data_IF_840306355916
#
_entry.id   IF_840306355916
#
_cell.length_a   1.000
_cell.length_b   1.000
_cell.length_c   1.000
_cell.angle_alpha   90.00
_cell.angle_beta   90.00
_cell.angle_gamma   90.00
#
_symmetry.space_group_name_H-M   'P 1'
#
loop_
_entity.id
_entity.type
_entity.pdbx_description
1 polymer ?
#
# COMPACT_ATOMS: atom_id res chain seq x y z
N UNK A 1 -8.23 11.46 11.98
CA UNK A 1 -7.99 10.62 11.18
C UNK A 1 -6.94 9.27 11.89
N UNK A 2 -6.49 9.68 13.02
CA UNK A 2 -5.52 8.71 13.65
C UNK A 2 -6.50 8.11 14.70
N UNK A 3 -8.14 7.79 14.83
CA UNK A 3 -8.24 6.60 14.92
C UNK A 3 -8.10 5.54 14.33
N UNK A 4 -7.33 4.51 15.58
CA UNK A 4 -6.84 3.05 15.39
C UNK A 4 -8.34 2.37 14.91
N UNK A 5 -8.15 1.21 13.90
CA UNK A 5 -8.85 -0.17 13.51
C UNK A 5 -9.36 -0.72 14.83
N UNK A 6 -10.35 -1.00 14.95
CA UNK A 6 -10.67 -1.66 16.13
C UNK A 6 -10.39 -3.45 15.49
N UNK A 7 -9.64 -4.17 16.11
CA UNK A 7 -9.62 -5.93 15.06
C UNK A 7 -10.70 -6.52 16.40
N UNK A 8 -10.96 -7.45 15.27
CA UNK A 8 -11.66 -8.43 16.61
C UNK A 8 -10.31 -8.99 17.71
N UNK A 9 -11.04 -9.92 18.81
CA UNK A 9 -10.36 -10.76 19.57
C UNK A 9 -9.43 -11.57 18.81
N UNK A 10 -10.04 -12.24 17.78
CA UNK A 10 -9.13 -13.43 16.92
C UNK A 10 -8.15 -12.56 16.31
N UNK A 11 -8.34 -11.87 15.70
CA UNK A 11 -7.51 -10.79 14.96
C UNK A 11 -6.05 -10.46 15.56
N UNK A 12 -6.42 -9.74 16.71
CA UNK A 12 -5.33 -9.69 18.22
C UNK A 12 -4.62 -10.53 18.44
N UNK A 13 -5.50 -11.87 18.83
CA UNK A 13 -4.18 -13.05 18.75
C UNK A 13 -3.51 -13.23 17.90
N UNK A 14 -3.79 -13.04 16.33
CA UNK A 14 -2.74 -13.80 14.95
C UNK A 14 -1.70 -12.58 15.09
N UNK A 15 -2.22 -11.14 15.01
CA UNK A 15 -1.08 -10.30 15.16
C UNK A 15 -0.42 -10.43 16.75
N UNK A 16 -0.55 -10.47 17.92
CA UNK A 16 -0.26 -11.31 18.83
C UNK A 16 1.13 -12.13 18.74
N UNK A 17 0.71 -12.87 18.17
CA UNK A 17 1.28 -14.20 17.27
C UNK A 17 3.02 -14.04 16.81
N UNK A 18 2.30 -12.76 16.21
CA UNK A 18 3.40 -12.41 14.77
C UNK A 18 4.54 -11.51 15.56
N UNK A 19 4.34 -10.75 16.76
CA UNK A 19 5.30 -10.08 17.40
C UNK A 19 6.11 -11.00 18.18
N UNK A 20 5.20 -11.74 19.31
CA UNK A 20 5.82 -12.97 20.44
C UNK A 20 6.97 -13.73 19.34
N UNK A 21 6.89 -13.86 18.26
CA UNK A 21 7.77 -14.83 17.41
C UNK A 21 8.51 -14.02 16.28
N UNK A 22 8.35 -12.84 16.27
CA UNK A 22 9.59 -11.87 15.58
C UNK A 22 8.90 -12.50 14.01
N UNK A 23 8.17 -12.87 13.61
CA UNK A 23 7.48 -13.18 12.27
C UNK A 23 6.72 -12.28 11.71
N UNK A 24 6.94 -12.00 9.99
CA UNK A 24 6.32 -11.01 8.97
C UNK A 24 4.76 -11.96 8.14
N UNK A 25 5.04 -13.21 8.17
CA UNK A 25 4.08 -13.73 7.64
C UNK A 25 3.12 -15.03 8.81
N UNK A 26 1.64 -15.06 8.79
CA UNK A 26 1.29 -15.96 9.62
C UNK A 26 1.32 -17.19 8.89
N UNK A 27 1.23 -18.14 9.76
CA UNK A 27 1.82 -19.72 9.39
C UNK A 27 0.11 -20.05 9.03
N UNK A 28 -0.22 -20.56 8.01
CA UNK A 28 -0.90 -21.68 7.48
C UNK A 28 -2.51 -21.82 7.78
N UNK A 29 -1.82 -22.41 9.54
CA UNK A 29 -2.57 -22.93 10.20
C UNK A 29 -3.59 -21.82 11.28
N UNK A 30 -2.89 -20.83 11.21
CA UNK A 30 -3.27 -20.14 12.11
C UNK A 30 -4.52 -18.73 11.39
N UNK A 31 -4.17 -19.24 10.12
CA UNK A 31 -5.12 -18.13 8.99
C UNK A 31 -6.51 -19.00 8.55
N UNK A 32 -7.76 -17.62 8.75
CA UNK A 32 -9.19 -18.02 8.53
C UNK A 32 -9.06 -19.47 7.46
N UNK A 33 -10.00 -20.35 7.99
CA UNK A 33 -10.45 -21.28 6.95
C UNK A 33 -10.34 -21.37 5.45
N UNK A 34 -11.31 -20.05 4.83
CA UNK A 34 -11.00 -19.67 3.83
C UNK A 34 -9.92 -19.22 3.08
N UNK A 35 -8.76 -19.69 3.84
CA UNK A 35 -7.64 -18.73 3.36
C UNK A 35 -6.02 -19.76 3.91
N UNK A 36 -7.17 -20.68 4.06
CA UNK A 36 -6.23 -21.48 4.31
C UNK A 36 -5.48 -22.72 2.89
N UNK A 37 -4.46 -22.92 2.11
CA UNK A 37 -3.92 -23.75 1.37
C UNK A 37 -3.16 -23.06 0.51
N UNK A 38 -3.35 -23.47 -0.74
CA UNK A 38 -2.50 -22.87 -1.87
C UNK A 38 -2.99 -21.33 -2.44
N UNK A 39 -2.40 -20.23 -1.91
CA UNK A 39 -2.99 -18.95 -2.26
C UNK A 39 -2.09 -18.43 -3.01
N UNK A 40 -2.32 -17.74 -4.59
CA UNK A 40 -1.68 -16.73 -4.76
C UNK A 40 -1.04 -15.62 -3.98
N UNK A 41 -2.30 -15.40 -3.42
CA UNK A 41 -1.85 -14.17 -2.27
C UNK A 41 -1.54 -14.27 -0.67
N UNK A 42 -0.54 -14.42 -0.67
CA UNK A 42 0.44 -14.72 0.51
C UNK A 42 0.50 -13.46 1.50
N UNK A 43 0.15 -12.14 1.37
CA UNK A 43 0.36 -11.66 1.83
C UNK A 43 -0.68 -10.98 3.00
N UNK A 44 -1.67 -11.44 2.81
CA UNK A 44 -2.94 -11.36 3.78
C UNK A 44 -2.53 -11.68 5.28
N UNK A 45 -2.39 -10.94 6.42
CA UNK A 45 -2.51 -11.02 7.78
C UNK A 45 -1.05 -10.94 7.84
N UNK A 46 -0.22 -10.44 7.08
CA UNK A 46 0.85 -9.99 7.40
C UNK A 46 1.32 -8.68 8.29
N UNK A 47 2.45 -9.14 8.74
CA UNK A 47 3.20 -7.72 9.49
C UNK A 47 4.17 -6.27 8.19
N UNK A 48 4.11 -5.65 8.19
CA UNK A 48 5.08 -4.28 7.65
C UNK A 48 5.86 -4.39 8.19
N UNK A 49 7.56 -4.04 7.34
CA UNK A 49 8.96 -3.93 8.16
C UNK A 49 9.10 -2.62 7.83
N UNK A 50 10.21 -2.43 9.26
CA UNK A 50 10.61 -1.27 8.77
C UNK A 50 11.54 -0.41 7.89
N UNK A 51 13.01 -1.26 7.61
CA UNK A 51 13.38 -1.41 6.53
C UNK A 51 13.00 -1.65 5.45
N UNK A 52 11.76 -2.17 5.01
CA UNK A 52 11.48 -2.56 3.87
C UNK A 52 10.31 -1.35 3.05
N UNK A 53 9.97 -1.26 2.06
CA UNK A 53 8.98 -0.45 1.50
C UNK A 53 7.39 -1.48 1.83
N UNK A 54 6.72 -0.67 2.38
CA UNK A 54 5.29 -0.70 1.84
C UNK A 54 4.63 -1.35 0.61
N UNK A 55 3.81 -2.92 1.06
CA UNK A 55 3.49 -2.95 -0.22
C UNK A 55 2.66 -1.98 -0.59
N UNK A 56 2.16 -2.16 -1.75
CA UNK A 56 0.59 -1.83 -1.92
C UNK A 56 -0.59 -1.34 -1.54
N UNK A 57 -0.59 -0.15 -0.81
CA UNK A 57 -1.53 0.47 -0.38
C UNK A 57 -2.85 0.44 -1.13
N UNK A 58 -4.30 -0.22 -0.82
CA UNK A 58 -5.42 0.04 -1.21
C UNK A 58 -6.10 0.10 -0.47
N UNK A 59 -7.59 0.41 -0.94
CA UNK A 59 -8.87 0.60 0.32
C UNK A 59 -9.33 -0.16 1.40
N UNK A 60 -8.54 -1.62 1.49
CA UNK A 60 -8.53 -2.34 2.04
C UNK A 60 -7.27 -2.19 3.82
N UNK A 61 -6.55 -0.99 3.78
CA UNK A 61 -5.28 -1.41 4.29
C UNK A 61 -5.92 -1.38 6.13
N UNK A 62 -7.09 -0.60 6.31
CA UNK A 62 -7.70 -0.90 7.91
C UNK A 62 -8.10 -2.21 8.55
N UNK A 63 -7.91 -3.43 7.76
CA UNK A 63 -8.27 -4.71 7.61
C UNK A 63 -6.77 -5.67 7.52
N UNK A 64 -6.14 -6.41 8.70
CA UNK A 64 -5.34 -7.07 7.76
C UNK A 64 -5.55 -8.32 6.96
N UNK A 65 -6.60 -8.96 7.15
CA UNK A 65 -7.00 -9.87 6.42
C UNK A 65 -6.88 -9.52 4.90
N UNK A 66 -6.57 -8.22 3.85
CA UNK A 66 -6.68 -7.88 3.04
C UNK A 66 -5.80 -7.64 2.66
N UNK A 67 -4.61 -8.04 2.96
CA UNK A 67 -3.05 -7.67 3.01
C UNK A 67 -1.88 -7.61 3.96
N UNK A 68 -0.95 -7.06 3.33
CA UNK A 68 0.31 -7.15 4.66
C UNK A 68 0.04 -5.62 5.34
N UNK A 69 -0.79 -5.69 6.06
CA UNK A 69 -1.37 -4.19 6.84
C UNK A 69 -1.08 -4.32 8.15
N UNK A 70 -0.68 -5.11 9.19
CA UNK A 70 -0.43 -5.05 10.54
C UNK A 70 0.63 -4.04 10.77
N UNK A 71 0.23 -2.89 11.59
CA UNK A 71 1.72 -2.38 11.84
C UNK A 71 2.83 -2.91 12.52
N UNK A 72 3.70 -2.84 12.40
CA UNK A 72 5.16 -3.43 12.67
C UNK A 72 5.30 -3.82 14.04
N UNK A 73 4.83 -2.74 15.16
CA UNK A 73 5.33 -3.08 16.55
C UNK A 73 3.69 -3.19 17.27
N UNK A 74 2.82 -3.11 16.93
CA UNK A 74 1.39 -2.84 17.27
C UNK A 74 0.28 -3.87 16.55
N UNK A 75 -0.31 -4.36 17.87
CA UNK A 75 -1.46 -4.93 17.32
C UNK A 75 -2.64 -4.68 16.75
N UNK A 76 -2.54 -4.01 15.79
CA UNK A 76 -3.25 -3.27 14.90
C UNK A 76 -2.70 -3.31 13.37
N UNK A 77 -3.89 -2.61 12.30
CA UNK A 77 -3.91 -2.75 10.69
C UNK A 77 -3.39 -1.54 11.20
N UNK A 78 -2.75 -0.89 10.28
CA UNK A 78 -2.95 1.00 9.73
C UNK A 78 -3.73 1.65 10.24
N UNK A 79 -3.59 2.64 10.69
CA UNK A 79 -4.29 4.15 10.67
C UNK A 79 -4.43 4.75 9.52
N UNK A 80 -5.53 5.58 9.05
CA UNK A 80 -5.84 5.99 7.97
C UNK A 80 -4.30 7.33 7.52
N UNK A 81 -4.14 7.74 9.13
CA UNK A 81 -2.78 8.88 8.52
C UNK A 81 -1.70 8.18 8.33
N UNK A 82 -1.24 6.70 9.05
CA UNK A 82 -0.07 6.34 8.19
C UNK A 82 -0.56 5.44 6.98
N UNK A 83 -1.66 5.14 6.20
CA UNK A 83 -1.79 4.53 5.14
C UNK A 83 -1.66 5.75 4.22
N UNK A 84 -2.24 7.21 4.72
CA UNK A 84 -1.99 8.23 3.87
C UNK A 84 -0.30 8.65 3.82
N UNK A 85 0.63 8.96 4.48
CA UNK A 85 2.01 9.10 4.95
C UNK A 85 2.31 7.99 3.63
N UNK A 86 2.17 6.42 3.82
CA UNK A 86 3.03 5.59 3.02
C UNK A 86 2.90 6.27 1.38
N UNK A 87 1.47 6.75 1.42
CA UNK A 87 1.10 7.05 -0.22
C UNK A 87 1.07 8.48 -0.46
N UNK A 88 2.53 9.23 0.48
CA UNK A 88 3.04 10.20 -0.23
C UNK A 88 2.33 11.54 0.61
N UNK A 89 0.84 11.21 1.03
CA UNK A 89 0.26 13.00 1.34
C UNK A 89 1.05 13.52 2.24
N UNK A 90 1.25 14.75 1.83
CA UNK A 90 2.08 15.68 3.28
C UNK A 90 1.08 15.65 4.44
N UNK A 91 1.32 15.98 5.97
CA UNK A 91 0.90 16.12 7.06
C UNK A 91 -0.15 16.91 6.96
N UNK A 92 0.08 18.13 6.44
CA UNK A 92 -0.73 19.07 6.18
C UNK A 92 -2.43 18.61 5.41
N UNK A 93 -2.52 17.82 4.76
CA UNK A 93 -3.55 17.46 4.15
C UNK A 93 -4.89 17.31 4.97
N UNK A 94 -5.58 18.04 4.23
CA UNK A 94 -6.82 18.19 5.07
C UNK A 94 -7.92 16.92 4.87
N UNK A 95 -8.28 16.08 5.28
CA UNK A 95 -9.39 15.04 5.19
C UNK A 95 -10.47 15.13 5.72
N UNK A 96 -10.54 16.17 6.79
CA UNK A 96 -11.80 16.54 7.55
C UNK A 96 -13.24 16.79 6.62
N UNK A 97 -13.32 16.71 5.14
CA UNK A 97 -14.63 16.75 4.48
C UNK A 97 -14.74 15.61 3.99
N UNK A 98 -13.93 14.38 4.22
CA UNK A 98 -14.40 13.01 3.91
C UNK A 98 -15.21 12.45 4.92
N UNK A 99 -16.64 12.55 4.58
CA UNK A 99 -17.99 12.26 5.05
C UNK A 99 -17.59 10.69 5.99
N UNK A 100 -17.03 9.40 5.73
CA UNK A 100 -17.22 8.33 6.12
C UNK A 100 -15.61 7.96 6.19
N UNK A 101 -15.15 6.78 7.13
CA UNK A 101 -13.93 6.21 6.91
C UNK A 101 -13.86 5.54 5.75
N UNK A 102 -15.35 4.71 5.12
CA UNK A 102 -14.97 3.87 3.78
C UNK A 102 -14.52 4.81 2.66
N UNK A 103 -15.04 6.23 2.45
CA UNK A 103 -14.76 7.52 1.60
C UNK A 103 -13.02 7.54 1.87
N UNK A 104 -12.81 7.68 3.10
CA UNK A 104 -11.15 8.23 3.30
C UNK A 104 -10.14 6.69 3.10
N UNK A 105 -10.77 5.58 3.55
CA UNK A 105 -9.63 4.69 2.81
C UNK A 105 -9.47 3.91 1.55
N UNK A 106 -11.13 4.49 0.95
CA UNK A 106 -11.37 4.75 -0.64
C UNK A 106 -10.02 5.80 -1.35
N UNK A 107 -10.37 7.43 -0.88
CA UNK A 107 -9.31 8.09 -1.18
C UNK A 107 -7.82 7.56 -1.13
N UNK A 108 -7.79 7.42 0.00
CA UNK A 108 -5.95 7.35 0.16
C UNK A 108 -5.76 5.86 -0.80
N UNK A 109 -6.35 4.91 -0.69
CA UNK A 109 -6.06 4.12 -1.45
C UNK A 109 -5.99 3.69 -3.12
N UNK A 110 -6.64 4.74 -3.39
CA UNK A 110 -6.34 4.78 -4.82
C UNK A 110 -6.15 5.82 -5.48
N UNK A 111 -5.26 6.67 -4.48
CA UNK A 111 -4.59 7.91 -4.48
C UNK A 111 -3.18 7.16 -5.15
N UNK A 112 -2.44 7.69 -6.37
CA UNK A 112 -0.90 7.65 -7.19
C UNK A 112 -0.22 8.31 -6.43
N UNK A 113 0.86 8.06 -5.75
CA UNK A 113 2.19 8.82 -4.66
C UNK A 113 2.37 9.86 -5.55
N UNK A 114 2.90 11.16 -5.59
CA UNK A 114 2.91 12.38 -5.90
C UNK A 114 4.53 12.04 -6.87
N UNK A 115 5.33 11.27 -6.28
CA UNK A 115 7.01 10.95 -6.80
C UNK A 115 6.75 9.83 -8.35
N UNK A 116 6.11 8.72 -7.76
CA UNK A 116 5.48 7.69 -9.07
C UNK A 116 4.93 8.56 -9.90
N UNK A 117 3.82 8.98 -9.57
CA UNK A 117 3.21 10.28 -10.72
C UNK A 117 4.32 10.83 -11.79
N UNK A 118 5.71 11.75 -10.95
CA UNK A 118 6.38 12.39 -11.47
C UNK A 118 7.25 11.29 -12.33
N UNK A 119 7.77 10.37 -11.95
CA UNK A 119 8.73 9.63 -12.51
C UNK A 119 8.19 8.95 -13.92
N UNK A 120 6.44 8.63 -13.76
CA UNK A 120 5.93 7.81 -14.89
C UNK A 120 5.92 8.78 -16.27
N UNK A 121 5.62 10.22 -15.72
CA UNK A 121 5.59 11.69 -16.66
C UNK A 121 6.90 12.04 -17.37
N UNK A 122 8.04 12.05 -16.51
CA UNK A 122 9.33 12.60 -16.82
C UNK A 122 9.88 11.40 -17.89
N UNK A 123 9.48 10.13 -17.97
CA UNK A 123 10.18 8.84 -18.79
C UNK A 123 9.33 8.85 -20.15
N UNK A 124 7.85 9.30 -19.59
CA UNK A 124 7.61 9.17 -20.55
C UNK A 124 7.63 10.31 -21.87
N UNK A 125 7.70 11.95 -21.46
CA UNK A 125 8.43 12.97 -21.63
C UNK A 125 9.74 12.66 -22.59
N UNK A 126 10.53 12.41 -21.67
CA UNK A 126 12.00 11.83 -22.37
C UNK A 126 11.94 10.54 -23.86
N UNK A 127 10.84 9.62 -23.17
CA UNK A 127 10.91 8.85 -24.47
C UNK A 127 10.51 9.23 -25.87
N UNK A 128 9.19 10.04 -25.59
CA UNK A 128 8.46 10.86 -26.69
C UNK A 128 9.99 11.65 -27.46
N UNK A 129 10.81 12.55 -26.44
CA UNK A 129 11.68 13.69 -27.17
C UNK A 129 12.33 12.52 -27.79
N UNK A 130 13.26 11.55 -27.82
CA UNK A 130 14.27 10.53 -28.72
C UNK A 130 13.37 10.67 -29.70
N UNK A 131 12.50 10.01 -29.53
CA UNK A 131 11.23 9.48 -30.88
C UNK A 131 10.91 10.72 -31.80
N UNK A 132 10.97 12.14 -31.28
CA UNK A 132 11.04 12.90 -32.58
C UNK A 132 12.64 13.28 -32.94
N UNK A 133 13.31 13.06 -32.14
CA UNK A 133 14.60 13.32 -32.60
C UNK A 133 15.15 12.34 -34.07
N UNK A 134 14.59 10.96 -33.54
CA UNK A 134 14.98 9.80 -34.23
C UNK A 134 14.43 10.27 -35.65
N UNK A 135 12.87 10.51 -35.76
CA UNK A 135 12.18 10.85 -36.75
C UNK A 135 13.05 12.09 -37.70
N UNK A 136 13.25 13.40 -37.69
CA UNK A 136 13.99 14.28 -37.81
C UNK A 136 15.28 13.87 -38.86
N UNK A 137 16.54 12.82 -37.86
CA UNK A 137 17.61 12.19 -38.72
C UNK A 137 16.87 11.67 -39.75
N UNK A 138 15.95 10.76 -39.64
CA UNK A 138 15.91 9.87 -40.77
C UNK A 138 15.34 11.10 -41.87
N UNK A 139 14.02 11.83 -41.81
CA UNK A 139 14.00 12.98 -42.84
C UNK A 139 15.33 13.33 -43.56
N UNK A 140 16.31 13.69 -42.51
CA UNK A 140 17.32 14.91 -43.25
C UNK A 140 18.60 13.58 -44.18
N UNK A 141 18.17 12.28 -44.02
CA UNK A 141 19.37 11.71 -44.94
C UNK A 141 18.10 11.10 -45.82
N UNK A 142 16.95 11.76 -46.21
CA UNK A 142 16.36 11.15 -47.22
C UNK A 142 16.39 12.14 -48.58
N UNK A 143 16.95 13.22 -48.23
CA UNK A 143 17.05 14.49 -49.22
C UNK A 143 18.57 14.55 -49.84
#
# INVERSE_FOLDING_TARGET
IDREPQPTPKNVQRMQYLLDHDIYDLPNELRPTCQQGAHSYKSMYGRLKWEEPAQTITSGFGSIGQGRYMHPDRTRALTAHEAARIQGFPDYFDFSPCPTRSALATMIGNAVPPQLGAAVITAFLELSARSDETLRVDESQSA
#
